data_IF_830013177183
#
_entry.id   IF_830013177183
#
_cell.length_a   1.000
_cell.length_b   1.000
_cell.length_c   1.000
_cell.angle_alpha   90.00
_cell.angle_beta   90.00
_cell.angle_gamma   90.00
#
_symmetry.space_group_name_H-M   'P 1'
#
loop_
_entity.id
_entity.type
_entity.pdbx_description
1 polymer ?
#
# COMPACT_ATOMS: atom_id res chain seq x y z
N UNK A 1 -13.99 -9.64 3.27
CA UNK A 1 -14.54 -9.20 2.25
C UNK A 1 -14.89 -8.20 1.58
N UNK A 2 -14.76 -7.93 0.50
CA UNK A 2 -14.38 -6.96 -0.42
C UNK A 2 -14.85 -5.73 -0.03
N UNK A 3 -16.45 -5.76 -0.12
CA UNK A 3 -16.95 -4.73 0.48
C UNK A 3 -16.22 -3.64 1.68
N UNK A 4 -15.78 -4.19 2.40
CA UNK A 4 -15.00 -3.54 4.16
C UNK A 4 -13.49 -3.43 3.42
N UNK A 5 -13.12 -3.67 2.52
CA UNK A 5 -11.53 -3.20 2.00
C UNK A 5 -11.42 -2.32 0.91
N UNK A 6 -10.24 -1.64 1.09
CA UNK A 6 -10.31 -0.51 -0.08
C UNK A 6 -8.89 -1.04 -1.02
N UNK A 7 -9.09 -1.99 -1.94
CA UNK A 7 -7.81 -2.72 -2.72
C UNK A 7 -7.52 -1.33 -3.77
N UNK A 8 -6.30 -1.12 -3.67
CA UNK A 8 -5.89 -0.43 -4.85
C UNK A 8 -4.69 -0.70 -5.50
N UNK A 9 -3.91 0.07 -6.65
CA UNK A 9 -2.84 -0.72 -7.28
C UNK A 9 -2.20 -1.52 -8.30
N UNK A 10 -1.62 -1.88 -8.64
CA UNK A 10 -1.25 -2.85 -9.58
C UNK A 10 -1.27 -4.06 -8.98
N UNK A 11 -2.08 -4.89 -9.53
CA UNK A 11 -1.89 -6.81 -9.03
C UNK A 11 -0.38 -7.44 -9.72
N UNK A 12 -0.05 -7.97 -8.97
CA UNK A 12 1.43 -8.98 -9.51
C UNK A 12 1.56 -9.61 -10.74
N UNK A 13 0.41 -9.52 -11.58
CA UNK A 13 0.68 -9.75 -12.90
C UNK A 13 0.63 -8.47 -13.59
N UNK A 14 0.27 -7.50 -13.64
CA UNK A 14 0.48 -6.51 -14.03
C UNK A 14 1.53 -5.33 -13.45
N UNK A 15 2.28 -5.65 -12.87
CA UNK A 15 3.73 -5.06 -12.11
C UNK A 15 4.75 -5.63 -12.92
N UNK A 16 4.42 -7.16 -13.36
CA UNK A 16 5.55 -7.47 -13.90
C UNK A 16 5.21 -7.22 -15.93
N UNK A 17 4.04 -6.94 -16.30
CA UNK A 17 4.04 -6.40 -17.38
C UNK A 17 4.22 -4.42 -17.92
N UNK A 18 4.15 -4.37 -16.76
CA UNK A 18 4.81 -2.82 -16.53
C UNK A 18 6.54 -2.36 -16.49
N UNK A 19 6.78 -3.92 -16.04
CA UNK A 19 7.95 -3.61 -15.36
C UNK A 19 8.53 -3.95 -16.90
N UNK A 20 8.30 -5.41 -17.81
CA UNK A 20 8.64 -6.13 -18.79
C UNK A 20 8.54 -4.92 -19.71
N UNK A 21 7.21 -4.11 -20.13
CA UNK A 21 7.11 -3.14 -21.32
C UNK A 21 8.32 -2.14 -21.25
N UNK A 22 9.07 -1.63 -20.00
CA UNK A 22 10.19 -1.07 -19.88
C UNK A 22 9.76 0.67 -18.99
N UNK A 23 9.38 0.33 -17.49
CA UNK A 23 8.82 1.09 -16.57
C UNK A 23 9.38 2.35 -16.61
N UNK A 24 8.87 3.13 -17.24
CA UNK A 24 9.69 4.60 -17.46
C UNK A 24 8.70 5.55 -16.15
N UNK A 25 9.49 5.96 -15.14
CA UNK A 25 8.85 6.44 -14.07
C UNK A 25 8.47 8.00 -14.03
N UNK A 26 9.20 8.47 -14.90
CA UNK A 26 8.94 10.25 -15.20
C UNK A 26 7.62 10.51 -16.34
N UNK A 27 7.34 9.88 -16.99
CA UNK A 27 6.04 9.40 -17.43
C UNK A 27 4.70 9.60 -16.64
N UNK A 28 4.71 8.84 -15.44
CA UNK A 28 3.43 9.15 -14.60
C UNK A 28 3.65 10.76 -14.59
N UNK A 29 4.88 11.16 -13.88
CA UNK A 29 5.12 12.32 -13.29
C UNK A 29 4.64 13.48 -14.18
N UNK A 30 5.09 12.95 -15.81
CA UNK A 30 4.40 14.44 -16.78
C UNK A 30 2.99 14.41 -16.59
N UNK A 31 2.54 12.90 -17.06
CA UNK A 31 0.95 12.92 -17.27
C UNK A 31 -0.06 13.55 -16.54
N UNK A 32 0.59 13.52 -15.06
CA UNK A 32 -0.31 13.43 -13.63
C UNK A 32 0.08 14.65 -13.00
N UNK A 33 -0.56 16.10 -13.24
CA UNK A 33 -0.88 17.04 -12.89
C UNK A 33 -0.39 17.48 -11.31
N UNK A 34 -1.48 16.31 -10.67
CA UNK A 34 -1.38 16.59 -8.93
C UNK A 34 -0.18 15.48 -8.49
N UNK A 35 0.05 14.83 -9.32
CA UNK A 35 1.72 13.83 -9.18
C UNK A 35 2.93 14.97 -8.93
N UNK A 36 2.97 15.81 -9.97
CA UNK A 36 3.61 16.54 -10.65
C UNK A 36 3.98 17.53 -9.91
N UNK A 37 3.08 18.09 -8.91
CA UNK A 37 2.94 19.46 -8.41
C UNK A 37 3.35 18.82 -6.64
N UNK A 38 2.97 17.77 -6.49
CA UNK A 38 3.57 16.81 -4.80
C UNK A 38 5.22 16.86 -5.23
N UNK A 39 5.56 16.47 -6.35
CA UNK A 39 6.82 15.98 -6.69
C UNK A 39 7.67 17.44 -6.62
N UNK A 40 7.46 18.44 -7.41
CA UNK A 40 7.73 19.99 -7.80
C UNK A 40 7.92 20.51 -6.11
N UNK A 41 6.96 20.56 -5.43
CA UNK A 41 6.95 20.85 -3.93
C UNK A 41 7.98 20.44 -3.42
N UNK A 42 8.20 19.32 -3.04
CA UNK A 42 9.24 18.94 -2.42
C UNK A 42 10.82 18.77 -2.62
N UNK A 43 10.83 18.86 -3.87
CA UNK A 43 12.12 19.17 -4.69
C UNK A 43 12.20 20.64 -4.55
N UNK A 44 11.26 21.70 -4.36
CA UNK A 44 11.43 23.00 -3.81
C UNK A 44 12.05 23.69 -3.01
N UNK A 45 12.79 22.43 -1.93
CA UNK A 45 13.16 22.85 -0.69
C UNK A 45 11.96 23.63 0.31
N UNK A 46 10.86 23.66 0.07
CA UNK A 46 9.55 23.95 0.95
C UNK A 46 9.51 23.37 2.30
N UNK A 47 10.15 22.11 2.71
CA UNK A 47 10.09 21.47 3.55
C UNK A 47 11.72 21.10 4.43
N UNK A 48 12.43 21.80 3.72
CA UNK A 48 13.88 21.72 4.09
C UNK A 48 14.90 23.35 4.35
N UNK A 49 13.42 24.29 5.00
CA UNK A 49 14.62 25.69 4.76
C UNK A 49 14.73 26.31 3.91
N UNK A 50 14.34 26.46 2.27
CA UNK A 50 14.90 26.65 1.02
C UNK A 50 16.22 25.46 0.67
N UNK A 51 16.44 24.43 1.57
CA UNK A 51 17.69 23.14 0.83
C UNK A 51 17.17 22.17 0.12
N UNK A 52 17.08 22.40 -1.12
CA UNK A 52 16.74 21.71 -2.28
C UNK A 52 17.16 20.50 -2.54
N UNK A 53 18.30 20.09 -1.96
CA UNK A 53 19.52 18.71 -1.36
C UNK A 53 18.70 18.24 -0.36
N UNK A 54 18.25 18.20 0.25
CA UNK A 54 17.74 17.54 1.08
C UNK A 54 16.83 16.34 0.79
N UNK A 55 16.02 16.58 -0.49
CA UNK A 55 14.98 15.44 -0.68
C UNK A 55 15.14 15.00 -2.02
N UNK A 56 16.56 15.59 -2.63
CA UNK A 56 16.76 15.08 -4.02
C UNK A 56 17.44 13.48 -3.98
N UNK A 57 17.62 12.86 -2.88
CA UNK A 57 17.74 11.48 -3.64
C UNK A 57 16.43 10.64 -3.44
N UNK A 58 15.47 10.63 -2.99
CA UNK A 58 14.06 10.62 -3.03
C UNK A 58 13.79 10.70 -4.13
N UNK A 59 13.07 12.23 -4.76
CA UNK A 59 12.96 12.44 -5.85
C UNK A 59 13.68 12.24 -7.74
N UNK A 60 14.75 12.19 -7.08
CA UNK A 60 15.81 11.54 -8.29
C UNK A 60 15.37 9.70 -8.19
N UNK A 61 15.56 9.24 -6.95
CA UNK A 61 14.96 7.97 -7.39
C UNK A 61 13.60 7.45 -7.89
N UNK A 62 12.87 8.47 -7.28
CA UNK A 62 10.70 8.18 -7.77
C UNK A 62 11.10 8.63 -9.69
N UNK A 63 11.85 9.73 -9.90
CA UNK A 63 11.78 10.12 -11.14
C UNK A 63 12.78 9.14 -12.39
N UNK A 64 13.66 8.46 -11.82
CA UNK A 64 14.48 7.72 -12.78
C UNK A 64 14.98 6.13 -12.34
N UNK A 65 14.43 5.66 -11.44
CA UNK A 65 14.19 4.53 -10.85
C UNK A 65 13.04 3.35 -10.20
N UNK A 66 12.03 4.57 -9.79
CA UNK A 66 11.16 4.02 -9.10
C UNK A 66 10.89 1.93 -9.15
N UNK A 67 12.02 1.47 -8.73
CA UNK A 67 11.28 0.32 -8.48
C UNK A 67 10.42 -0.64 -7.85
N UNK A 68 9.80 0.49 -6.85
CA UNK A 68 8.64 0.14 -6.48
C UNK A 68 7.35 0.50 -6.71
N UNK A 69 7.59 0.79 -8.17
CA UNK A 69 6.19 1.33 -8.92
C UNK A 69 5.41 2.34 -8.34
N UNK A 70 5.98 3.22 -7.46
CA UNK A 70 5.03 4.02 -6.42
C UNK A 70 4.50 5.76 -7.36
N UNK A 71 4.89 5.73 -8.27
CA UNK A 71 4.28 6.66 -9.38
C UNK A 71 3.15 5.88 -10.16
N UNK A 72 3.50 4.57 -10.56
CA UNK A 72 2.43 3.76 -11.01
C UNK A 72 1.11 3.76 -10.39
N UNK A 73 1.50 3.49 -9.27
CA UNK A 73 -0.15 3.42 -8.38
C UNK A 73 -0.41 4.74 -7.42
N UNK A 74 0.19 5.79 -7.92
CA UNK A 74 0.00 7.45 -7.02
C UNK A 74 -1.57 7.34 -7.33
N UNK A 75 -2.42 7.50 -8.12
CA UNK A 75 -3.35 7.86 -9.04
C UNK A 75 -4.59 7.10 -8.42
N UNK A 76 -4.45 5.46 -8.68
CA UNK A 76 -4.98 4.52 -7.81
C UNK A 76 -5.34 4.52 -6.66
N UNK A 77 -4.15 5.13 -5.57
CA UNK A 77 -3.69 5.53 -4.39
C UNK A 77 -5.12 6.54 -3.94
N UNK A 78 -4.72 7.60 -4.28
CA UNK A 78 -5.49 8.88 -4.43
C UNK A 78 -7.28 8.59 -4.48
N UNK A 79 -7.39 8.17 -5.50
CA UNK A 79 -9.09 7.49 -5.55
C UNK A 79 -9.14 6.71 -4.52
N UNK A 80 -8.64 5.90 -3.80
CA UNK A 80 -8.83 4.69 -2.82
C UNK A 80 -9.16 6.00 -1.50
N UNK A 81 -7.84 6.49 -1.66
CA UNK A 81 -7.84 7.48 0.09
C UNK A 81 -9.40 8.42 -0.07
N UNK A 82 -9.80 8.80 -1.09
CA UNK A 82 -11.02 9.64 -1.40
C UNK A 82 -12.35 9.14 -1.02
N UNK A 83 -12.21 7.42 -1.68
CA UNK A 83 -13.57 6.65 -1.14
C UNK A 83 -13.02 6.09 0.19
N UNK A 84 -12.27 6.32 1.09
CA UNK A 84 -12.44 6.10 2.41
C UNK A 84 -12.75 7.12 2.59
N UNK A 85 -12.52 8.35 2.58
CA UNK A 85 -12.87 9.68 3.09
C UNK A 85 -14.31 10.05 3.14
N UNK A 86 -14.87 9.15 1.92
CA UNK A 86 -16.33 9.27 1.54
C UNK A 86 -17.05 8.34 2.66
N UNK A 87 -16.37 7.27 2.95
CA UNK A 87 -17.00 6.35 3.80
C UNK A 87 -17.21 6.59 5.28
N UNK A 88 -15.70 7.00 5.51
CA UNK A 88 -15.31 7.58 6.96
C UNK A 88 -16.80 8.54 7.67
N UNK A 89 -17.37 9.04 6.65
CA UNK A 89 -18.34 10.12 6.66
C UNK A 89 -19.85 9.63 6.97
N UNK A 90 -19.99 7.97 6.92
CA UNK A 90 -21.26 7.44 6.76
C UNK A 90 -20.53 6.30 8.23
N UNK A 91 -20.31 7.16 9.58
CA UNK A 91 -20.03 6.26 10.54
C UNK A 91 -21.13 5.41 10.86
N UNK A 92 -21.92 5.04 10.80
CA UNK A 92 -22.34 3.70 10.62
C UNK A 92 -21.78 2.29 9.57
N UNK A 93 -22.10 3.18 8.46
CA UNK A 93 -21.09 2.06 7.33
C UNK A 93 -19.87 1.55 7.67
N UNK A 94 -19.12 2.44 7.97
CA UNK A 94 -17.86 2.45 8.65
C UNK A 94 -17.63 1.46 9.89
N UNK A 95 -18.05 1.86 11.10
CA UNK A 95 -18.38 0.84 12.29
C UNK A 95 -18.99 -0.08 11.92
N UNK A 96 -19.78 -0.90 10.77
CA UNK A 96 -20.17 -1.67 10.79
C UNK A 96 -19.46 -2.81 9.88
N UNK A 97 -18.75 -1.60 9.01
CA UNK A 97 -17.55 -2.18 8.12
C UNK A 97 -15.80 -2.96 9.14
N UNK A 98 -15.92 -2.12 10.20
CA UNK A 98 -14.54 -2.36 11.32
C UNK A 98 -15.08 -3.52 11.93
N UNK A 99 -16.19 -4.10 12.72
CA UNK A 99 -16.85 -4.68 13.24
C UNK A 99 -16.68 -6.07 12.23
N UNK A 100 -17.42 -6.06 11.05
CA UNK A 100 -17.26 -7.31 10.30
C UNK A 100 -15.63 -7.78 9.91
N UNK A 101 -14.71 -7.14 9.73
CA UNK A 101 -13.17 -6.99 9.70
C UNK A 101 -12.89 -7.97 11.12
N UNK A 102 -13.06 -7.48 12.28
CA UNK A 102 -12.51 -8.10 13.58
C UNK A 102 -13.22 -9.22 13.70
N UNK A 103 -14.61 -9.77 13.26
CA UNK A 103 -15.59 -10.94 13.49
C UNK A 103 -14.90 -11.75 12.64
N UNK A 104 -14.68 -11.14 11.48
CA UNK A 104 -13.73 -12.32 10.08
C UNK A 104 -12.49 -12.59 10.50
N UNK A 105 -11.61 -12.01 11.43
CA UNK A 105 -10.24 -11.96 11.40
C UNK A 105 -9.85 -13.32 11.84
N UNK A 106 -10.11 -14.05 12.36
CA UNK A 106 -9.80 -15.05 13.46
C UNK A 106 -9.13 -16.29 12.37
N UNK A 107 -8.93 -16.18 11.16
CA UNK A 107 -7.98 -17.32 10.26
C UNK A 107 -6.99 -16.97 10.45
N UNK A 108 -6.34 -15.40 11.11
CA UNK A 108 -4.93 -14.85 10.90
C UNK A 108 -4.33 -14.86 12.21
N UNK A 109 -4.86 -15.67 13.13
CA UNK A 109 -4.59 -15.88 14.96
C UNK A 109 -3.45 -17.02 14.64
N UNK A 110 -2.43 -16.18 15.22
CA UNK A 110 -0.76 -17.04 15.09
C UNK A 110 -1.38 -18.65 15.88
N UNK A 111 -2.07 -18.48 16.73
CA UNK A 111 -2.52 -20.31 17.27
C UNK A 111 -2.85 -21.16 16.09
N UNK A 112 -3.74 -20.67 15.21
CA UNK A 112 -4.43 -21.04 13.47
C UNK A 112 -2.35 -21.51 12.80
N UNK A 113 -2.11 -21.19 12.48
CA UNK A 113 -0.26 -21.03 12.40
C UNK A 113 0.22 -22.37 12.99
N UNK A 114 0.20 -22.12 14.41
CA UNK A 114 0.91 -23.14 15.30
C UNK A 114 0.59 -24.44 15.18
N UNK A 115 -1.00 -24.70 14.55
CA UNK A 115 -1.63 -25.98 14.91
C UNK A 115 -0.81 -26.26 12.78
N UNK A 116 -1.04 -25.84 12.21
CA UNK A 116 -0.29 -25.60 10.38
C UNK A 116 0.91 -26.42 10.84
N UNK A 117 1.94 -26.09 11.24
CA UNK A 117 3.42 -26.13 11.63
C UNK A 117 3.23 -27.56 12.48
N UNK A 118 2.31 -27.69 13.57
CA UNK A 118 2.38 -28.92 14.35
C UNK A 118 2.20 -30.19 12.95
N UNK A 119 1.11 -29.89 12.61
CA UNK A 119 0.56 -31.31 11.45
C UNK A 119 1.17 -31.28 10.39
N UNK A 120 1.67 -29.94 9.85
CA UNK A 120 2.05 -31.03 8.63
C UNK A 120 4.28 -30.70 8.77
N UNK A 121 4.17 -29.72 9.67
CA UNK A 121 5.75 -29.66 9.74
C UNK A 121 7.03 -30.76 10.76
N UNK A 122 6.38 -30.30 12.17
CA UNK A 122 6.94 -30.46 13.60
C UNK A 122 6.60 -32.07 14.11
N UNK A 123 5.40 -32.04 13.89
CA UNK A 123 4.12 -33.53 14.11
C UNK A 123 4.47 -33.63 15.37
N UNK A 124 4.60 -32.14 16.62
CA UNK A 124 4.62 -32.15 17.75
C UNK A 124 3.85 -32.60 18.98
N UNK A 125 3.61 -32.85 19.69
CA UNK A 125 2.54 -33.14 20.92
C UNK A 125 2.89 -32.24 22.02
N UNK A 126 1.31 -31.14 22.15
CA UNK A 126 1.24 -30.41 23.26
C UNK A 126 1.88 -31.46 24.80
N UNK A 127 2.71 -30.50 25.50
CA UNK A 127 3.29 -30.91 27.05
C UNK A 127 2.52 -30.03 27.82
N UNK A 128 1.24 -30.54 29.01
CA UNK A 128 0.74 -30.51 29.88
C UNK A 128 1.64 -30.36 30.74
N UNK A 129 2.34 -29.10 31.40
CA UNK A 129 2.59 -28.49 32.62
C UNK A 129 2.45 -29.03 33.62
N UNK A 130 2.67 -29.38 34.76
CA UNK A 130 2.45 -30.11 36.48
C UNK A 130 2.28 -29.52 37.44
#
# INVERSE_FOLDING_TARGET
GDDHFFLFGLLEPQVEQVVAAGYEPSRYYEENRTLRRAIDLIASGAFANGDRKVFEPIVSNLLHEDRFLVLADFQSYVEAQERVDAAYLDTEGWTRSAILNVARSGFFSSDRSMWDYIDRIWHAQPVVAR
#
